data_IF_508717418157
#
_entry.id   IF_508717418157
#
_cell.length_a   1.000
_cell.length_b   1.000
_cell.length_c   1.000
_cell.angle_alpha   90.00
_cell.angle_beta   90.00
_cell.angle_gamma   90.00
#
_symmetry.space_group_name_H-M   'P 1'
#
loop_
_entity.id
_entity.type
_entity.pdbx_description
1 polymer ?
#
# COMPACT_ATOMS: atom_id res chain seq x y z
N UNK A 1 -16.46 -9.13 -14.20
CA UNK A 1 -16.45 -8.10 -13.45
C UNK A 1 -14.67 -7.98 -13.45
N UNK A 2 -14.33 -6.97 -13.79
CA UNK A 2 -12.99 -6.21 -14.03
C UNK A 2 -12.49 -5.69 -12.78
N UNK A 3 -11.65 -6.18 -12.26
CA UNK A 3 -10.76 -5.49 -11.73
C UNK A 3 -10.10 -4.77 -11.41
N UNK A 4 -10.39 -3.08 -11.86
CA UNK A 4 -9.70 -2.22 -12.89
C UNK A 4 -8.62 -1.08 -12.20
N UNK A 5 -7.15 -1.14 -12.65
CA UNK A 5 -6.61 -0.14 -11.88
C UNK A 5 -6.91 1.12 -11.38
N UNK A 6 -8.16 1.69 -11.60
CA UNK A 6 -8.37 2.66 -11.15
C UNK A 6 -9.44 2.89 -9.99
N UNK A 7 -9.88 1.40 -10.27
CA UNK A 7 -11.12 1.02 -9.01
C UNK A 7 -9.83 0.62 -7.67
N UNK A 8 -9.05 -0.46 -7.88
CA UNK A 8 -7.86 -0.55 -7.08
C UNK A 8 -7.17 0.67 -6.26
N UNK A 9 -6.62 1.49 -7.09
CA UNK A 9 -6.40 3.08 -6.09
C UNK A 9 -7.32 3.34 -5.71
N UNK A 10 -8.23 3.56 -5.63
CA UNK A 10 -9.50 4.34 -5.04
C UNK A 10 -9.63 3.48 -3.48
N UNK A 11 -9.77 2.50 -3.98
CA UNK A 11 -10.26 1.55 -2.48
C UNK A 11 -9.17 1.53 -1.87
N UNK A 12 -8.06 1.62 -2.26
CA UNK A 12 -6.58 1.68 -1.47
C UNK A 12 -6.49 2.79 -0.98
N UNK A 13 -6.25 4.03 -1.58
CA UNK A 13 -6.83 5.50 -1.18
C UNK A 13 -7.75 5.69 0.30
N UNK A 14 -8.81 4.82 -0.24
CA UNK A 14 -9.43 5.06 1.24
C UNK A 14 -9.02 4.31 2.95
N UNK A 15 -8.78 3.00 1.91
CA UNK A 15 -8.59 2.11 2.92
C UNK A 15 -7.22 3.01 4.00
N UNK A 16 -6.32 3.23 3.13
CA UNK A 16 -4.85 3.92 4.13
C UNK A 16 -5.58 5.12 4.96
N UNK A 17 -6.80 5.79 4.72
CA UNK A 17 -7.09 6.66 5.48
C UNK A 17 -7.92 7.10 6.17
N UNK A 18 -8.55 5.58 6.39
CA UNK A 18 -8.99 4.87 7.62
C UNK A 18 -8.12 4.48 8.71
N UNK A 19 -7.13 4.05 8.50
CA UNK A 19 -6.04 2.92 8.97
C UNK A 19 -4.72 3.55 10.00
N UNK A 20 -4.17 3.43 10.75
CA UNK A 20 -3.58 4.21 11.87
C UNK A 20 -2.10 3.81 10.78
N UNK A 21 -1.07 3.85 11.37
CA UNK A 21 0.54 3.92 10.28
C UNK A 21 1.09 2.22 10.28
N UNK A 22 0.66 1.78 11.33
CA UNK A 22 1.20 -0.18 11.57
C UNK A 22 0.36 -0.69 10.62
N UNK A 23 -0.89 -0.06 10.54
CA UNK A 23 -2.03 -0.98 10.03
C UNK A 23 -1.72 -0.93 8.38
N UNK A 24 -1.55 0.40 7.84
CA UNK A 24 -1.13 0.59 6.65
C UNK A 24 0.06 -0.33 6.05
N UNK A 25 1.50 -0.57 7.44
CA UNK A 25 2.19 -1.56 6.72
C UNK A 25 1.56 -2.62 6.41
N UNK A 26 0.98 -3.16 7.17
CA UNK A 26 0.69 -4.63 7.43
C UNK A 26 -0.19 -4.44 5.78
N UNK A 27 -1.18 -3.61 5.55
CA UNK A 27 -2.02 -3.41 4.04
C UNK A 27 -0.74 -3.31 3.03
N UNK A 28 -0.16 -2.73 3.20
CA UNK A 28 0.86 -2.58 2.09
C UNK A 28 2.01 -4.29 1.67
N UNK A 29 2.27 -4.50 2.52
CA UNK A 29 2.92 -5.90 2.69
C UNK A 29 1.99 -7.22 2.45
N UNK A 30 0.68 -6.71 2.51
CA UNK A 30 -0.72 -7.68 1.82
C UNK A 30 -0.88 -7.62 0.21
N UNK A 31 -1.21 -6.33 0.01
CA UNK A 31 -1.47 -5.74 -1.19
C UNK A 31 0.03 -6.18 -2.40
N UNK A 32 1.31 -5.80 -1.70
CA UNK A 32 2.65 -6.09 -2.37
C UNK A 32 2.50 -8.07 -2.95
N UNK A 33 1.84 -8.49 -1.82
CA UNK A 33 1.89 -10.12 -2.13
C UNK A 33 0.64 -10.61 -3.03
N UNK A 34 -0.65 -9.77 -2.98
CA UNK A 34 -1.65 -10.78 -3.74
C UNK A 34 -2.06 -9.69 -5.31
N UNK A 35 -1.05 -8.21 -5.25
CA UNK A 35 -1.43 -7.91 -6.51
C UNK A 35 -0.44 -7.18 -7.09
N UNK A 36 1.03 -7.73 -6.80
CA UNK A 36 2.07 -6.89 -6.93
C UNK A 36 2.33 -6.95 -8.23
N UNK A 37 2.25 -8.69 -8.70
CA UNK A 37 2.23 -8.88 -10.37
C UNK A 37 1.57 -8.13 -11.14
N UNK A 38 0.57 -7.08 -10.96
CA UNK A 38 -0.45 -6.39 -11.74
C UNK A 38 -0.38 -4.90 -11.44
N UNK A 39 -0.43 -4.96 -10.30
CA UNK A 39 -0.61 -3.26 -9.73
C UNK A 39 0.86 -2.60 -9.15
N UNK A 40 1.57 -3.18 -9.17
CA UNK A 40 3.17 -2.94 -8.24
C UNK A 40 3.46 -1.45 -8.31
N UNK A 41 3.26 -0.90 -9.69
CA UNK A 41 3.13 0.61 -10.02
C UNK A 41 1.82 1.21 -9.28
N UNK A 42 0.82 0.85 -8.99
CA UNK A 42 -0.20 1.86 -8.41
C UNK A 42 -0.22 1.49 -6.97
N UNK A 43 0.04 0.60 -6.15
CA UNK A 43 0.52 0.20 -4.61
C UNK A 43 1.95 0.91 -4.42
N UNK A 44 3.24 1.50 -4.81
CA UNK A 44 4.02 1.94 -4.92
C UNK A 44 3.91 3.55 -5.25
N UNK A 45 2.77 4.31 -5.75
CA UNK A 45 2.71 5.40 -5.50
C UNK A 45 1.70 5.74 -4.84
N UNK A 46 1.31 4.98 -4.18
CA UNK A 46 -0.23 4.72 -3.41
C UNK A 46 0.25 5.27 -1.67
N UNK A 47 1.53 4.39 -1.69
CA UNK A 47 2.38 4.16 -0.60
C UNK A 47 3.51 5.42 -0.19
N UNK A 48 3.92 6.14 -1.47
CA UNK A 48 5.20 6.30 -1.21
C UNK A 48 5.43 7.91 -0.71
N UNK A 49 3.88 8.23 -0.36
CA UNK A 49 4.41 9.17 0.92
C UNK A 49 4.23 8.50 2.21
N UNK A 50 3.84 7.41 2.29
CA UNK A 50 4.27 6.85 3.79
C UNK A 50 5.65 6.28 4.22
N UNK A 51 6.02 6.44 3.16
CA UNK A 51 7.71 5.68 2.75
C UNK A 51 8.94 6.73 3.83
N UNK A 52 8.37 7.95 4.45
CA UNK A 52 8.93 8.34 5.48
C UNK A 52 9.04 8.08 6.88
N UNK A 53 8.55 6.65 7.16
CA UNK A 53 8.93 6.09 8.65
C UNK A 53 9.64 4.65 8.69
N UNK A 54 9.73 4.75 7.59
CA UNK A 54 10.63 3.19 7.71
C UNK A 54 12.20 2.82 7.52
N UNK A 55 12.83 3.90 8.19
CA UNK A 55 14.12 3.98 8.29
C UNK A 55 14.79 3.84 9.93
N UNK A 56 13.76 3.30 10.54
CA UNK A 56 14.19 3.41 12.68
C UNK A 56 13.65 1.68 12.81
N UNK A 57 14.10 0.60 12.34
CA UNK A 57 14.33 -0.86 12.93
C UNK A 57 14.74 -1.52 12.52
N UNK A 58 16.12 -1.26 11.46
CA UNK A 58 17.08 -2.31 11.12
C UNK A 58 18.59 -2.10 11.61
N UNK A 59 18.91 -1.53 13.20
CA UNK A 59 19.71 -1.60 13.91
C UNK A 59 19.49 -2.39 15.08
N UNK A 60 19.83 -3.49 15.00
CA UNK A 60 20.00 -4.54 16.32
C UNK A 60 21.00 -5.57 15.87
#
# INVERSE_FOLDING_TARGET
MSFDQILFEKELKKAIGLMTSEECLELKAWCITQFGDKFQDTISLVFAKDEQQLDTQLVN
#
